data_IF_249440006949
#
_entry.id   IF_249440006949
#
_cell.length_a   1.000
_cell.length_b   1.000
_cell.length_c   1.000
_cell.angle_alpha   90.00
_cell.angle_beta   90.00
_cell.angle_gamma   90.00
#
_symmetry.space_group_name_H-M   'P 1'
#
loop_
_entity.id
_entity.type
_entity.pdbx_description
1 polymer ?
#
# COMPACT_ATOMS: atom_id res chain seq x y z
N UNK A 1 -7.66 23.27 -8.88
CA UNK A 1 -6.75 21.52 -8.33
C UNK A 1 -6.77 20.71 -6.91
N UNK A 2 -6.53 21.89 -5.98
CA UNK A 2 -6.48 21.41 -4.76
C UNK A 2 -8.20 20.37 -3.79
N UNK A 3 -8.92 20.31 -4.56
CA UNK A 3 -10.28 19.41 -4.33
C UNK A 3 -9.99 18.23 -5.04
N UNK A 4 -9.83 18.27 -5.79
CA UNK A 4 -9.65 17.07 -6.71
C UNK A 4 -8.68 15.93 -6.73
N UNK A 5 -7.20 16.58 -5.67
CA UNK A 5 -6.41 15.91 -5.38
C UNK A 5 -7.23 15.36 -3.68
N UNK A 6 -7.63 16.21 -3.11
CA UNK A 6 -8.69 15.79 -1.95
C UNK A 6 -9.53 14.41 -2.04
N UNK A 7 -10.33 14.53 -3.06
CA UNK A 7 -11.10 13.46 -3.53
C UNK A 7 -10.50 12.87 -4.03
N UNK A 8 -9.56 12.37 -4.61
CA UNK A 8 -8.65 11.21 -5.37
C UNK A 8 -8.12 10.65 -3.72
N UNK A 9 -7.89 11.42 -2.85
CA UNK A 9 -7.07 10.46 -1.86
C UNK A 9 -7.96 9.78 -0.84
N UNK A 10 -9.19 10.28 -0.27
CA UNK A 10 -10.44 9.90 0.13
C UNK A 10 -10.79 8.60 -0.17
N UNK A 11 -11.45 8.69 -1.61
CA UNK A 11 -11.31 7.72 -2.73
C UNK A 11 -10.11 6.60 -2.51
N UNK A 12 -8.92 6.53 -3.11
CA UNK A 12 -8.01 5.69 -2.39
C UNK A 12 -7.94 5.35 -0.63
N UNK A 13 -8.10 6.14 -0.18
CA UNK A 13 -8.32 5.61 1.18
C UNK A 13 -9.05 4.43 1.67
N UNK A 14 -10.30 5.04 0.78
CA UNK A 14 -11.74 4.20 1.25
C UNK A 14 -11.37 2.34 0.81
N UNK A 15 -10.46 2.59 -0.41
CA UNK A 15 -10.26 1.61 -1.15
C UNK A 15 -9.12 0.60 -0.90
N UNK A 16 -8.60 1.65 -0.24
CA UNK A 16 -7.61 0.99 1.13
C UNK A 16 -8.04 0.15 1.57
N UNK A 17 -8.72 0.86 2.58
CA UNK A 17 -9.49 0.05 3.64
C UNK A 17 -10.41 -1.13 3.24
N UNK A 18 -10.89 -1.02 2.27
CA UNK A 18 -11.95 -1.89 1.56
C UNK A 18 -10.68 -3.27 1.12
N UNK A 19 -9.65 -2.81 0.57
CA UNK A 19 -9.05 -4.25 0.00
C UNK A 19 -8.36 -4.80 0.97
N UNK A 20 -8.03 -4.48 2.17
CA UNK A 20 -7.14 -4.33 3.52
C UNK A 20 -8.20 -4.98 4.26
N UNK A 21 -9.44 -4.97 4.44
CA UNK A 21 -10.33 -5.92 5.11
C UNK A 21 -10.58 -7.03 4.30
N UNK A 22 -10.83 -7.27 2.41
CA UNK A 22 -10.51 -8.01 2.17
C UNK A 22 -9.97 -9.59 1.92
N UNK A 23 -8.33 -8.77 2.21
CA UNK A 23 -7.28 -9.38 2.64
C UNK A 23 -7.40 -9.90 3.50
N UNK A 24 -7.87 -9.45 4.61
CA UNK A 24 -7.83 -10.13 6.39
C UNK A 24 -9.41 -10.97 6.12
N UNK A 25 -10.33 -10.72 5.63
CA UNK A 25 -11.33 -11.67 5.00
C UNK A 25 -10.62 -13.54 4.94
N UNK A 26 -9.79 -13.31 3.13
CA UNK A 26 -9.45 -14.31 2.83
C UNK A 26 -8.84 -14.95 3.85
N UNK A 27 -7.90 -14.39 4.64
CA UNK A 27 -6.92 -15.14 5.38
C UNK A 27 -7.61 -15.72 6.66
N UNK A 28 -8.65 -15.14 6.81
CA UNK A 28 -9.38 -15.54 8.24
C UNK A 28 -10.73 -16.66 7.72
N UNK A 29 -10.37 -16.51 6.38
CA UNK A 29 -11.32 -17.49 5.87
C UNK A 29 -10.97 -18.95 5.42
N UNK A 30 -9.17 -18.98 5.28
CA UNK A 30 -8.84 -19.89 4.89
C UNK A 30 -8.66 -20.32 3.57
N UNK A 31 -8.59 -19.27 3.23
CA UNK A 31 -8.82 -18.84 1.42
C UNK A 31 -10.25 -20.03 0.78
N UNK A 32 -11.07 -19.61 1.96
CA UNK A 32 -12.33 -20.31 1.07
C UNK A 32 -12.98 -18.69 0.19
N UNK A 33 -12.74 -17.30 0.49
CA UNK A 33 -13.18 -16.58 -0.29
C UNK A 33 -11.65 -15.72 -0.70
N UNK A 34 -11.64 -15.34 -1.97
CA UNK A 34 -10.65 -15.00 -2.57
C UNK A 34 -10.44 -13.53 -2.95
N UNK A 35 -9.79 -12.59 -2.56
CA UNK A 35 -9.75 -11.30 -2.81
C UNK A 35 -9.84 -11.78 -4.36
N UNK A 36 -10.37 -10.76 -5.20
CA UNK A 36 -10.11 -10.88 -6.59
C UNK A 36 -9.01 -10.01 -7.15
N UNK A 37 -8.31 -10.47 -8.45
CA UNK A 37 -7.04 -10.27 -8.83
C UNK A 37 -7.34 -8.65 -9.48
N UNK A 38 -8.65 -8.34 -9.74
CA UNK A 38 -8.98 -7.17 -10.41
C UNK A 38 -9.03 -5.99 -9.29
N UNK A 39 -9.32 -6.53 -8.00
CA UNK A 39 -9.77 -5.77 -7.08
C UNK A 39 -8.25 -5.29 -6.27
N UNK A 40 -7.30 -6.08 -6.32
CA UNK A 40 -5.38 -6.12 -6.12
C UNK A 40 -5.20 -4.82 -6.91
N UNK A 41 -4.84 -5.56 -8.44
CA UNK A 41 -4.44 -5.30 -9.36
C UNK A 41 -5.18 -3.70 -9.75
N UNK A 42 -6.11 -3.13 -9.73
CA UNK A 42 -7.10 -1.80 -9.48
C UNK A 42 -6.37 -0.82 -8.32
N UNK A 43 -5.98 -1.57 -7.17
CA UNK A 43 -5.55 -0.70 -5.89
C UNK A 43 -4.09 -0.71 -6.37
N UNK A 44 -3.04 -1.44 -7.12
CA UNK A 44 -1.64 -0.94 -7.15
C UNK A 44 -1.79 -0.27 -8.27
N UNK A 45 -2.77 -0.64 -9.06
CA UNK A 45 -2.65 0.72 -10.20
C UNK A 45 -3.35 2.22 -9.65
N UNK A 46 -3.89 2.64 -8.55
CA UNK A 46 -4.84 3.63 -7.91
C UNK A 46 -3.40 4.11 -7.35
N UNK A 47 -3.28 3.44 -6.49
CA UNK A 47 -1.39 3.84 -5.45
C UNK A 47 -0.69 4.44 -6.42
N UNK A 48 0.25 3.32 -7.35
CA UNK A 48 1.03 3.46 -8.09
C UNK A 48 0.97 4.75 -9.22
N UNK A 49 -0.58 5.20 -9.50
CA UNK A 49 -0.43 6.38 -10.04
C UNK A 49 -0.83 7.83 -9.09
N UNK A 50 -1.20 7.35 -7.85
CA UNK A 50 -1.00 8.86 -6.88
C UNK A 50 0.33 8.83 -6.69
N UNK A 51 1.79 7.76 -6.13
CA UNK A 51 2.54 8.04 -5.65
C UNK A 51 3.63 8.56 -7.17
N UNK A 52 3.37 8.41 -8.62
CA UNK A 52 3.65 8.72 -9.71
C UNK A 52 3.15 10.56 -10.17
N UNK A 53 2.08 10.83 -9.71
CA UNK A 53 1.81 12.18 -9.90
C UNK A 53 2.23 12.93 -8.82
N UNK A 54 2.66 12.31 -7.63
CA UNK A 54 2.65 12.96 -6.57
C UNK A 54 4.81 13.60 -6.60
N UNK A 55 5.25 12.38 -7.34
CA UNK A 55 6.40 12.52 -7.39
C UNK A 55 7.12 13.50 -8.42
N UNK A 56 6.10 13.29 -9.91
CA UNK A 56 6.46 14.15 -10.94
C UNK A 56 6.20 15.39 -10.68
N UNK A 57 5.55 15.93 -9.63
CA UNK A 57 4.91 17.13 -9.18
C UNK A 57 6.08 17.71 -8.16
N UNK A 58 6.82 16.66 -7.27
CA UNK A 58 7.38 17.35 -6.27
C UNK A 58 8.67 17.50 -7.56
N UNK A 59 9.12 16.72 -8.46
CA UNK A 59 10.63 16.62 -9.25
C UNK A 59 10.22 18.15 -10.21
N UNK A 60 9.37 18.91 -10.73
CA UNK A 60 9.05 19.84 -11.28
C UNK A 60 8.49 20.87 -10.34
N UNK A 61 9.08 21.24 -9.25
CA UNK A 61 9.39 22.06 -8.26
C UNK A 61 8.05 22.75 -7.80
N UNK A 62 6.45 22.10 -8.14
CA UNK A 62 5.60 23.03 -8.02
C UNK A 62 4.94 22.71 -6.60
N UNK A 63 5.24 21.49 -5.72
CA UNK A 63 5.02 21.48 -4.60
C UNK A 63 6.05 20.88 -3.70
N UNK A 64 6.14 21.57 -2.34
CA UNK A 64 6.80 21.32 -1.05
C UNK A 64 5.58 20.94 -0.32
N UNK A 65 5.46 19.59 -0.13
CA UNK A 65 4.17 19.23 0.79
C UNK A 65 5.43 18.59 1.76
N UNK A 66 5.13 19.11 3.11
CA UNK A 66 6.82 18.37 4.06
C UNK A 66 5.65 16.77 4.82
N UNK A 67 4.53 16.84 4.14
CA UNK A 67 3.31 15.93 4.82
C UNK A 67 3.90 14.30 4.83
N UNK A 68 4.02 13.59 5.96
CA UNK A 68 4.47 12.33 6.01
C UNK A 68 3.74 11.47 5.90
N UNK A 69 2.42 11.67 5.78
CA UNK A 69 1.47 10.39 5.46
C UNK A 69 1.41 9.16 4.43
N UNK A 70 2.70 9.10 3.85
CA UNK A 70 3.00 7.81 3.34
C UNK A 70 3.62 6.73 4.88
N UNK A 71 4.29 7.39 5.71
CA UNK A 71 4.90 6.32 6.41
C UNK A 71 3.65 5.22 7.18
N UNK A 72 2.77 5.85 8.05
CA UNK A 72 1.56 4.75 8.45
C UNK A 72 0.95 4.17 7.27
N UNK A 73 0.91 4.35 5.69
CA UNK A 73 0.31 3.08 5.21
C UNK A 73 1.49 2.08 5.25
N UNK A 74 2.84 2.46 5.02
CA UNK A 74 3.59 1.73 4.74
C UNK A 74 3.74 0.65 5.73
N UNK A 75 3.41 1.46 7.30
CA UNK A 75 3.61 0.29 8.35
C UNK A 75 2.28 0.06 8.84
N UNK A 76 0.91 0.14 7.88
CA UNK A 76 0.03 -0.70 7.99
C UNK A 76 -0.23 -2.12 7.32
N UNK A 77 0.87 -1.96 5.91
CA UNK A 77 0.85 -2.98 5.22
C UNK A 77 1.84 -4.10 5.82
N UNK A 78 3.64 -3.32 6.20
CA UNK A 78 4.34 -4.20 6.77
C UNK A 78 3.97 -4.92 7.80
N UNK A 79 3.20 -4.10 8.75
CA UNK A 79 2.38 -4.96 10.24
C UNK A 79 1.84 -5.98 9.23
N UNK A 80 0.85 -5.77 8.63
CA UNK A 80 -0.36 -6.69 8.07
C UNK A 80 0.60 -7.84 7.89
N UNK A 81 1.71 -7.74 6.74
CA UNK A 81 2.42 -9.01 6.11
C UNK A 81 3.10 -9.44 7.24
N UNK A 82 3.85 -9.09 8.08
CA UNK A 82 4.58 -9.76 9.27
C UNK A 82 3.56 -10.34 10.04
N UNK A 83 3.23 -10.16 9.98
CA UNK A 83 1.31 -10.58 11.60
C UNK A 83 0.64 -11.57 10.55
N UNK A 84 0.80 -11.76 9.45
CA UNK A 84 0.20 -12.54 8.94
C UNK A 84 0.62 -14.01 8.63
N UNK A 85 2.29 -13.44 8.35
CA UNK A 85 3.30 -14.15 8.03
C UNK A 85 3.30 -15.68 8.91
N UNK A 86 3.57 -14.11 10.53
CA UNK A 86 3.70 -15.40 11.74
C UNK A 86 2.79 -15.45 12.28
N UNK A 87 1.11 -15.70 11.92
CA UNK A 87 0.11 -16.37 12.32
C UNK A 87 0.08 -17.77 11.31
N UNK A 88 0.70 -17.62 9.93
CA UNK A 88 0.43 -18.74 8.84
C UNK A 88 1.88 -19.66 9.02
N UNK A 89 2.47 -18.83 10.04
CA UNK A 89 3.84 -19.95 10.24
C UNK A 89 3.64 -20.94 11.61
N UNK A 90 2.71 -20.26 12.33
CA UNK A 90 2.93 -21.27 14.34
C UNK A 90 1.73 -21.92 14.10
N UNK A 91 0.41 -21.17 13.09
CA UNK A 91 -1.04 -21.78 13.01
C UNK A 91 -1.57 -22.82 12.05
N UNK A 92 -0.36 -22.51 10.86
CA UNK A 92 -0.83 -22.94 9.36
C UNK A 92 -1.48 -24.11 9.12
N UNK A 93 -0.11 -24.90 9.84
CA UNK A 93 0.01 -26.33 9.57
C UNK A 93 -1.28 -27.38 10.11
N UNK A 94 -1.81 -26.63 11.66
CA UNK A 94 -3.13 -27.46 12.26
C UNK A 94 -4.10 -26.72 11.66
N UNK A 95 -4.48 -25.66 11.75
CA UNK A 95 -5.42 -24.64 11.42
C UNK A 95 -5.94 -24.30 9.79
N UNK A 96 -4.83 -24.20 8.71
CA UNK A 96 -5.14 -24.32 7.21
C UNK A 96 -4.96 -22.82 6.99
N UNK A 97 -4.52 -22.12 7.97
CA UNK A 97 -4.24 -20.45 7.60
C UNK A 97 -3.28 -20.60 6.11
N UNK A 98 -3.82 -20.19 5.32
CA UNK A 98 -2.73 -19.60 3.74
C UNK A 98 -2.54 -18.16 4.24
N UNK A 99 -1.47 -17.74 3.74
CA UNK A 99 -0.87 -16.37 3.00
C UNK A 99 -1.61 -15.85 1.74
N UNK A 100 -2.40 -14.91 1.71
CA UNK A 100 -3.47 -14.50 0.60
C UNK A 100 -2.33 -14.10 -0.70
N UNK A 101 -2.42 -14.97 -2.02
CA UNK A 101 -1.26 -14.75 -3.47
C UNK A 101 -0.68 -13.41 -3.42
N UNK A 102 -1.74 -12.35 -3.29
CA UNK A 102 -1.55 -10.67 -3.50
C UNK A 102 -0.74 -10.56 -2.52
N UNK A 103 -1.03 -10.42 -1.31
CA UNK A 103 -0.40 -9.80 -0.17
C UNK A 103 0.98 -9.37 -0.01
N UNK A 104 2.06 -10.49 -0.85
CA UNK A 104 3.46 -10.34 -0.70
C UNK A 104 3.89 -9.44 -1.81
N UNK A 105 3.00 -9.13 -3.24
CA UNK A 105 3.29 -8.18 -4.12
C UNK A 105 2.38 -7.23 -3.82
N UNK A 106 1.58 -6.58 -2.91
CA UNK A 106 1.02 -5.53 -2.39
C UNK A 106 2.08 -5.12 -1.49
N UNK A 107 2.28 -5.47 -0.71
CA UNK A 107 2.95 -5.41 0.61
C UNK A 107 4.51 -5.07 -0.05
N UNK A 108 4.93 -5.91 -1.05
CA UNK A 108 6.41 -5.30 -1.86
C UNK A 108 7.01 -3.60 -2.80
N UNK A 109 4.90 -3.59 -2.92
CA UNK A 109 4.90 -2.35 -3.97
C UNK A 109 4.84 -1.52 -3.56
N UNK A 110 4.13 -1.31 -2.17
CA UNK A 110 4.30 0.06 -1.36
C UNK A 110 5.63 -0.16 -0.77
N UNK A 111 6.31 -0.71 -0.18
CA UNK A 111 7.54 -0.80 -0.21
C UNK A 111 8.49 0.16 -1.23
N UNK A 112 8.38 -0.39 -2.27
CA UNK A 112 9.17 0.04 -3.47
C UNK A 112 8.87 1.75 -3.04
N UNK A 113 7.31 1.70 -3.32
CA UNK A 113 6.67 3.11 -3.56
C UNK A 113 7.04 3.93 -2.38
N UNK A 114 7.58 3.16 -1.21
CA UNK A 114 8.13 4.58 -0.29
C UNK A 114 9.76 4.60 -0.54
N UNK A 115 10.37 4.05 -0.86
CA UNK A 115 11.72 3.59 -0.82
C UNK A 115 12.08 4.85 -1.96
N UNK A 116 11.50 4.45 -2.92
CA UNK A 116 11.17 5.71 -4.62
C UNK A 116 11.04 6.91 -4.20
N UNK A 117 9.91 7.30 -2.89
CA UNK A 117 9.74 8.61 -2.36
C UNK A 117 10.79 8.99 -1.54
N UNK A 118 11.12 8.35 -0.81
CA UNK A 118 12.40 8.54 0.00
C UNK A 118 13.87 9.15 -0.51
N UNK A 119 13.71 8.30 -1.36
CA UNK A 119 15.46 8.55 -2.05
C UNK A 119 15.18 10.17 -2.92
N UNK A 120 13.90 10.32 -3.69
CA UNK A 120 13.28 11.61 -4.36
C UNK A 120 13.81 12.75 -3.21
N UNK A 121 13.35 12.25 -1.88
CA UNK A 121 13.21 13.62 -1.29
C UNK A 121 14.93 13.38 -0.72
N UNK A 122 15.58 12.56 -0.17
CA UNK A 122 17.48 13.19 0.33
C UNK A 122 17.88 13.22 -1.25
N UNK A 123 17.74 13.28 -2.81
CA UNK A 123 18.12 13.87 -3.52
C UNK A 123 18.40 15.37 -3.18
N UNK A 124 16.92 15.86 -2.77
CA UNK A 124 15.92 17.19 -2.90
C UNK A 124 17.22 17.68 -2.05
N UNK A 125 16.81 17.36 -0.48
CA UNK A 125 17.71 17.91 0.36
C UNK A 125 19.53 18.24 0.15
N UNK A 126 20.05 17.35 -0.52
CA UNK A 126 21.13 17.51 -0.92
C UNK A 126 21.62 18.43 -2.36
N UNK A 127 20.60 18.67 -2.94
CA UNK A 127 20.28 19.96 -3.70
C UNK A 127 19.96 21.63 -3.01
N UNK A 128 19.95 21.38 -1.94
CA UNK A 128 19.37 23.12 -1.25
C UNK A 128 20.59 23.60 -0.62
#
# INVERSE_FOLDING_TARGET
MIHRVKAFIQILNIYTCFVWAWIMLEFLSKNQFKVSTLASTLYLTLVGAYVGDKEILRIRKKYSSRNQRGELFVLLWLFTLISLALIASFWGSHHGYKIPPDLPVISGSVLIFWLITEEIKSHRRKKL
#
